data_IF_395920960447
#
_entry.id   IF_395920960447
#
_cell.length_a   1.000
_cell.length_b   1.000
_cell.length_c   1.000
_cell.angle_alpha   90.00
_cell.angle_beta   90.00
_cell.angle_gamma   90.00
#
_symmetry.space_group_name_H-M   'P 1'
#
loop_
_entity.id
_entity.type
_entity.pdbx_description
1 polymer ?
#
# COMPACT_ATOMS: atom_id res chain seq x y z
N UNK A 1 -2.61 -15.59 -1.06
CA UNK A 1 -2.81 -14.22 -2.24
C UNK A 1 -1.77 -13.82 -2.31
N UNK A 2 -1.37 -13.15 -3.04
CA UNK A 2 0.30 -12.36 -2.72
C UNK A 2 -0.05 -10.73 -3.49
N UNK A 3 0.47 -9.78 -2.35
CA UNK A 3 -0.34 -8.40 -3.06
C UNK A 3 -0.24 -8.26 -4.73
N UNK A 4 0.66 -8.91 -5.51
CA UNK A 4 0.98 -8.85 -6.82
C UNK A 4 0.17 -9.28 -7.54
N UNK A 5 -0.98 -10.38 -7.30
CA UNK A 5 -1.53 -10.74 -7.56
C UNK A 5 -2.68 -10.33 -7.75
N UNK A 6 -3.49 -9.09 -6.53
CA UNK A 6 -4.44 -8.75 -6.12
C UNK A 6 -4.10 -7.42 -7.17
N UNK A 7 -3.37 -7.00 -7.53
CA UNK A 7 -2.74 -6.04 -8.56
C UNK A 7 -3.11 -6.28 -9.90
N UNK A 8 -3.00 -7.55 -10.47
CA UNK A 8 -3.62 -8.22 -11.47
C UNK A 8 -4.54 -8.13 -11.71
N UNK A 9 -5.66 -8.58 -10.54
CA UNK A 9 -7.02 -9.27 -10.89
C UNK A 9 -7.91 -8.22 -11.09
N UNK A 10 -7.34 -6.70 -10.69
CA UNK A 10 -7.56 -5.25 -10.94
C UNK A 10 -7.32 -4.98 -12.44
N UNK A 11 -6.56 -5.52 -13.02
CA UNK A 11 -6.10 -5.52 -14.79
C UNK A 11 -7.34 -5.77 -15.49
N UNK A 12 -8.05 -6.69 -15.31
CA UNK A 12 -9.16 -6.66 -16.62
C UNK A 12 -10.66 -5.85 -15.78
N UNK A 13 -10.81 -4.68 -14.84
CA UNK A 13 -11.65 -3.91 -15.08
C UNK A 13 -11.37 -2.59 -15.09
N UNK A 14 -9.88 -1.94 -15.21
CA UNK A 14 -9.64 -0.85 -14.56
C UNK A 14 -7.48 -0.42 -14.84
N UNK A 15 -6.75 -0.94 -15.88
CA UNK A 15 -5.62 -0.40 -15.31
C UNK A 15 -5.35 0.61 -15.29
N UNK A 16 -5.50 1.67 -15.75
CA UNK A 16 -5.97 3.19 -15.18
C UNK A 16 -6.52 3.81 -13.58
N UNK A 17 -7.18 3.00 -13.14
CA UNK A 17 -7.54 3.27 -12.04
C UNK A 17 -6.58 3.06 -11.10
N UNK A 18 -6.11 1.59 -10.62
CA UNK A 18 -5.70 1.12 -9.65
C UNK A 18 -3.74 2.07 -9.49
N UNK A 19 -3.43 2.55 -10.52
CA UNK A 19 -2.36 3.10 -10.67
C UNK A 19 -2.13 4.80 -10.02
N UNK A 20 -3.41 5.02 -9.68
CA UNK A 20 -3.36 6.36 -8.81
C UNK A 20 -2.47 6.18 -7.60
N UNK A 21 -1.25 7.66 -7.48
CA UNK A 21 -1.00 7.66 -5.99
C UNK A 21 -1.76 7.68 -4.77
N UNK A 22 -3.01 7.99 -5.40
CA UNK A 22 -4.31 7.87 -4.34
C UNK A 22 -4.59 6.45 -3.77
N UNK A 23 -4.15 5.28 -4.62
CA UNK A 23 -4.82 4.41 -4.73
C UNK A 23 -3.88 3.08 -3.31
N UNK A 24 -2.45 3.86 -4.05
CA UNK A 24 -1.59 3.02 -3.29
C UNK A 24 -1.32 3.91 -1.97
N UNK A 25 -1.76 4.78 -1.70
CA UNK A 25 -2.04 5.50 -0.54
C UNK A 25 -2.93 5.05 0.77
N UNK A 26 -3.88 4.65 0.13
CA UNK A 26 -5.53 3.60 0.81
C UNK A 26 -4.94 2.30 0.87
N UNK A 27 -3.97 1.85 0.24
CA UNK A 27 -3.81 0.47 0.19
C UNK A 27 -2.54 0.19 1.16
N UNK A 28 -1.61 0.83 0.62
CA UNK A 28 0.22 0.79 1.21
C UNK A 28 -0.27 2.04 2.92
N UNK A 29 -0.96 2.86 3.19
CA UNK A 29 -0.85 3.98 4.03
C UNK A 29 -0.79 3.22 5.06
N UNK A 30 -1.63 2.50 5.54
CA UNK A 30 -1.95 1.49 6.58
C UNK A 30 -2.43 -0.39 6.00
N UNK A 31 -1.29 -0.77 6.99
CA UNK A 31 -1.51 -2.18 6.23
C UNK A 31 -2.37 -3.31 7.14
N UNK A 32 -1.87 -2.99 8.33
CA UNK A 32 -2.68 -3.42 9.85
C UNK A 32 -2.97 -2.15 11.07
N UNK A 33 -3.77 -2.62 11.95
CA UNK A 33 -4.05 -1.85 13.08
C UNK A 33 -4.64 -2.30 13.98
N UNK A 34 -4.13 -2.26 15.10
CA UNK A 34 -4.29 -2.73 16.61
C UNK A 34 -4.46 -2.00 17.24
N UNK A 35 -5.30 -1.85 19.06
CA UNK A 35 -5.72 -1.68 19.55
C UNK A 35 -5.48 -2.30 20.54
N UNK A 36 -4.66 -1.21 21.68
CA UNK A 36 -3.92 -1.75 23.20
C UNK A 36 -5.15 -1.55 24.50
N UNK A 37 -5.84 -3.17 24.35
CA UNK A 37 -6.76 -3.15 25.14
C UNK A 37 -6.77 -3.90 26.35
N UNK A 38 -6.64 -3.69 28.07
CA UNK A 38 -6.17 -4.38 28.98
C UNK A 38 -4.88 -4.89 28.65
N UNK A 39 -3.82 -4.47 28.27
CA UNK A 39 -2.99 -5.02 28.01
C UNK A 39 -2.87 -6.03 27.06
N UNK A 40 -3.66 -6.46 26.36
CA UNK A 40 -3.55 -7.33 25.19
C UNK A 40 -3.75 -6.31 23.84
N UNK A 41 -3.23 -6.67 22.58
CA UNK A 41 -3.45 -6.31 21.06
C UNK A 41 -4.28 -6.98 20.54
N UNK A 42 -5.04 -6.27 20.32
CA UNK A 42 -6.62 -7.04 19.07
C UNK A 42 -6.10 -6.34 17.51
N UNK A 43 -6.79 -7.07 16.72
CA UNK A 43 -6.94 -6.33 15.76
C UNK A 43 -8.15 -5.53 15.13
N UNK A 44 -8.09 -4.52 14.78
CA UNK A 44 -9.03 -3.51 14.40
C UNK A 44 -8.99 -2.86 13.43
N UNK A 45 -10.70 -2.41 13.40
CA UNK A 45 -10.51 -1.75 11.65
C UNK A 45 -9.43 -0.89 11.43
N UNK A 46 -9.24 -0.44 10.14
CA UNK A 46 -8.95 0.73 9.76
C UNK A 46 -8.59 1.99 10.24
N UNK A 47 -8.59 3.13 11.08
CA UNK A 47 -8.52 4.80 10.69
C UNK A 47 -8.20 5.03 9.47
N UNK A 48 -8.05 6.64 9.77
CA UNK A 48 -7.52 7.50 8.96
C UNK A 48 -5.71 7.28 9.36
N UNK A 49 -5.00 7.98 8.61
CA UNK A 49 -3.52 7.24 8.49
C UNK A 49 -2.58 8.09 9.54
N UNK A 50 -2.43 7.83 10.31
CA UNK A 50 -1.60 8.60 11.21
C UNK A 50 -0.20 9.07 10.68
N UNK A 51 0.22 9.80 10.94
CA UNK A 51 2.00 10.48 11.14
C UNK A 51 2.76 9.88 10.01
N UNK A 52 2.60 10.43 8.86
CA UNK A 52 2.76 9.38 7.15
C UNK A 52 4.15 9.56 7.32
N UNK A 53 4.98 10.01 8.28
CA UNK A 53 6.51 9.78 7.96
C UNK A 53 7.49 8.95 9.09
N UNK A 54 6.76 7.69 9.19
CA UNK A 54 6.50 6.57 10.01
C UNK A 54 6.07 5.30 9.93
N UNK A 55 7.23 4.15 9.43
CA UNK A 55 6.58 2.93 9.34
C UNK A 55 5.82 2.29 10.27
N UNK A 56 5.88 2.34 11.69
CA UNK A 56 5.10 2.05 12.74
C UNK A 56 4.84 3.60 13.19
N UNK A 57 2.82 3.94 14.03
CA UNK A 57 2.91 4.68 14.44
C UNK A 57 1.76 4.41 15.55
N UNK A 58 1.86 5.25 16.37
CA UNK A 58 1.03 4.89 17.68
C UNK A 58 0.80 6.41 18.07
N UNK A 59 -0.86 6.29 18.42
CA UNK A 59 -1.73 7.68 19.19
C UNK A 59 -2.45 6.58 20.12
N UNK A 60 -2.45 6.88 21.34
CA UNK A 60 -2.91 6.43 22.36
C UNK A 60 -2.85 4.89 22.27
N UNK A 61 -3.91 4.09 22.24
CA UNK A 61 -4.13 2.70 22.60
C UNK A 61 -4.14 2.42 21.04
N UNK A 62 -4.13 3.14 20.27
CA UNK A 62 -3.91 2.80 18.40
C UNK A 62 -2.56 2.70 17.59
N UNK A 63 -2.30 1.57 17.52
CA UNK A 63 -1.44 1.24 16.73
C UNK A 63 -1.40 0.61 15.02
N UNK A 64 -0.83 1.36 14.35
CA UNK A 64 -0.84 1.43 12.91
C UNK A 64 0.99 1.29 12.32
N UNK A 65 0.48 0.11 11.33
CA UNK A 65 1.80 -0.40 10.22
C UNK A 65 1.29 0.34 9.24
N UNK A 66 2.31 0.40 8.16
CA UNK A 66 2.65 0.67 6.79
C UNK A 66 3.26 1.03 6.31
N UNK A 67 3.38 1.77 4.92
CA UNK A 67 4.21 2.39 4.39
C UNK A 67 4.43 4.14 4.80
N UNK A 68 5.94 4.26 5.06
CA UNK A 68 6.10 5.90 4.89
C UNK A 68 5.42 6.55 3.33
N UNK A 69 4.81 8.34 3.23
CA UNK A 69 5.02 8.73 2.31
C UNK A 69 5.72 8.57 0.85
N UNK A 70 6.84 8.50 1.42
CA UNK A 70 8.31 8.66 0.43
C UNK A 70 8.26 7.15 0.38
N UNK A 71 8.21 6.37 0.79
CA UNK A 71 8.46 4.49 0.28
C UNK A 71 6.82 4.39 -0.73
N UNK A 72 5.65 5.04 -0.33
CA UNK A 72 4.63 4.78 -1.26
C UNK A 72 5.11 5.46 -3.08
N UNK A 73 5.41 6.77 -2.67
CA UNK A 73 6.01 7.22 -3.79
C UNK A 73 6.94 6.62 -4.72
N UNK A 74 8.30 5.90 -3.99
CA UNK A 74 8.88 4.77 -4.34
C UNK A 74 8.60 3.81 -4.92
N UNK A 75 7.09 3.16 -4.76
CA UNK A 75 6.01 1.88 -5.15
C UNK A 75 5.70 2.25 -6.33
N UNK A 76 5.20 3.74 -6.12
CA UNK A 76 4.48 4.37 -7.48
C UNK A 76 5.69 4.47 -8.92
N UNK A 77 6.25 4.76 -8.50
CA UNK A 77 7.65 5.36 -9.28
C UNK A 77 8.52 4.36 -10.52
N UNK A 78 8.31 2.99 -9.34
CA UNK A 78 8.93 1.76 -9.83
C UNK A 78 8.06 1.73 -10.66
N UNK A 79 6.81 1.15 -10.16
CA UNK A 79 5.88 0.70 -11.40
C UNK A 79 5.91 1.27 -12.17
N UNK A 80 5.80 2.15 -12.46
CA UNK A 80 5.80 3.22 -13.61
C UNK A 80 7.37 3.05 -14.48
N UNK A 81 8.26 2.74 -13.98
CA UNK A 81 9.54 2.36 -15.03
C UNK A 81 9.15 1.32 -14.99
N UNK A 82 8.75 -0.02 -14.37
CA UNK A 82 8.49 -1.38 -14.82
C UNK A 82 7.56 -0.94 -15.97
N UNK A 83 6.31 -0.19 -16.03
CA UNK A 83 5.16 -0.17 -16.79
C UNK A 83 6.21 0.20 -18.13
N UNK A 84 6.61 1.12 -18.40
CA UNK A 84 7.69 1.64 -19.56
C UNK A 84 8.61 0.64 -20.16
N UNK A 85 8.66 -0.01 -19.14
CA UNK A 85 9.54 -1.23 -19.96
C UNK A 85 9.30 -2.25 -20.56
N UNK A 86 7.80 -2.59 -19.91
CA UNK A 86 7.09 -3.70 -20.40
C UNK A 86 7.03 -3.09 -22.32
N UNK A 87 6.34 -1.49 -21.74
CA UNK A 87 5.89 -1.10 -23.64
C UNK A 87 7.15 -0.56 -24.36
N UNK A 88 8.11 -0.52 -24.20
CA UNK A 88 9.46 -0.69 -24.96
C UNK A 88 9.94 -1.72 -25.00
N UNK A 89 9.03 -3.19 -24.61
CA UNK A 89 9.90 -4.70 -24.88
C UNK A 89 10.82 -5.03 -24.27
N UNK A 90 10.95 -4.28 -23.18
CA UNK A 90 12.68 -4.71 -22.08
C UNK A 90 12.29 -5.23 -21.21
N UNK A 91 10.85 -5.81 -21.17
CA UNK A 91 10.67 -6.83 -20.04
C UNK A 91 9.37 -7.93 -21.17
N UNK A 92 10.12 -9.11 -20.74
CA UNK A 92 8.83 -10.48 -21.56
C UNK A 92 7.98 -10.39 -20.10
N UNK A 93 6.53 -10.24 -20.79
CA UNK A 93 5.42 -10.72 -19.74
C UNK A 93 4.74 -11.64 -20.74
N UNK A 94 4.85 -12.27 -20.09
CA UNK A 94 4.64 -14.42 -20.75
C UNK A 94 3.55 -14.46 -21.27
#
# INVERSE_FOLDING_TARGET
>A
MNILAYLIEHKDSNIGNFLRSTDLRNALGVVAQFEVQNGQILPVDFTENLKTSRGVRQNGAIIQFGLMHHEIKGVYDRMQHLLKRVDAGKVKIF
#
